data_IF_005834786425
#
_entry.id   IF_005834786425
#
_cell.length_a   1.000
_cell.length_b   1.000
_cell.length_c   1.000
_cell.angle_alpha   90.00
_cell.angle_beta   90.00
_cell.angle_gamma   90.00
#
_symmetry.space_group_name_H-M   'P 1'
#
loop_
_entity.id
_entity.type
_entity.pdbx_description
1 polymer ?
#
# COMPACT_ATOMS: atom_id res chain seq x y z
N UNK A 1 0.93 4.22 8.55
CA UNK A 1 -0.35 3.90 7.01
C UNK A 1 -0.91 2.69 7.23
N UNK A 2 -1.98 2.12 6.92
CA UNK A 2 -2.20 0.88 7.10
C UNK A 2 -2.85 0.84 5.68
N UNK A 3 -2.49 -0.61 5.10
CA UNK A 3 -2.75 -1.12 4.08
C UNK A 3 -3.23 -2.89 4.35
N UNK A 4 -4.17 -3.47 3.34
CA UNK A 4 -4.29 -4.80 3.75
C UNK A 4 -3.46 -5.41 2.88
N UNK A 5 -2.32 -6.54 3.37
CA UNK A 5 -1.63 -7.47 2.55
C UNK A 5 -2.45 -8.61 2.65
N UNK A 6 -2.35 -8.58 0.92
CA UNK A 6 -2.97 -9.65 0.01
C UNK A 6 -2.62 -11.33 0.93
N UNK A 7 -1.17 -11.48 0.91
CA UNK A 7 -0.82 -12.33 1.48
C UNK A 7 -0.72 -12.86 2.62
N UNK A 8 -0.54 -11.85 3.45
CA UNK A 8 -0.93 -12.15 5.31
C UNK A 8 -2.06 -12.08 5.29
N UNK A 9 -3.07 -11.44 4.30
CA UNK A 9 -4.65 -11.51 4.83
C UNK A 9 -4.90 -10.49 5.72
N UNK A 10 -4.20 -9.62 6.49
CA UNK A 10 -4.41 -8.84 7.24
C UNK A 10 -3.93 -7.33 6.78
N UNK A 11 -5.03 -6.45 7.65
CA UNK A 11 -4.62 -4.94 7.58
C UNK A 11 -3.08 -4.60 8.52
N UNK A 12 -2.16 -4.15 7.79
CA UNK A 12 -0.82 -3.96 9.10
C UNK A 12 -0.56 -2.48 8.12
N UNK A 13 0.61 -1.76 8.70
CA UNK A 13 0.88 -0.54 8.56
C UNK A 13 1.74 -0.95 7.19
N UNK A 14 2.23 -0.74 6.13
CA UNK A 14 3.09 -0.21 5.24
C UNK A 14 4.49 0.31 5.60
N UNK A 15 5.59 -0.16 5.26
CA UNK A 15 6.93 -0.02 5.56
C UNK A 15 7.19 0.76 4.39
N UNK A 16 7.79 2.19 4.27
CA UNK A 16 8.49 2.98 3.09
C UNK A 16 7.35 3.20 2.73
N UNK A 17 6.03 3.89 3.00
CA UNK A 17 4.60 4.58 2.50
C UNK A 17 5.46 5.28 1.48
N UNK A 18 5.28 5.97 0.38
CA UNK A 18 5.46 6.66 -0.83
C UNK A 18 4.27 6.97 -1.40
N UNK A 19 3.47 8.31 -1.59
CA UNK A 19 2.48 8.68 -2.48
C UNK A 19 2.83 8.74 -3.74
N UNK A 20 2.16 7.61 -4.55
CA UNK A 20 2.22 7.36 -6.03
C UNK A 20 0.95 8.01 -6.74
N UNK A 21 1.12 8.75 -7.77
CA UNK A 21 0.23 8.56 -9.16
C UNK A 21 0.14 7.41 -9.85
N UNK A 22 -1.09 6.79 -9.75
CA UNK A 22 -1.34 5.52 -10.52
C UNK A 22 -1.94 5.57 -12.84
N UNK A 23 -1.31 5.00 -12.93
CA UNK A 23 -1.17 5.43 -14.46
C UNK A 23 -2.70 5.94 -14.77
N UNK A 24 -3.78 5.34 -14.17
CA UNK A 24 -5.19 6.20 -14.46
C UNK A 24 -5.43 7.37 -13.70
N UNK A 25 -4.33 8.33 -12.96
CA UNK A 25 -4.52 9.27 -12.84
C UNK A 25 -4.74 9.46 -11.20
N UNK A 26 -4.71 8.81 -10.38
CA UNK A 26 -5.57 8.62 -9.13
C UNK A 26 -4.69 8.24 -8.14
N UNK A 27 -5.10 9.17 -6.84
CA UNK A 27 -3.46 9.16 -5.75
C UNK A 27 -3.35 7.76 -5.13
N UNK A 28 -2.32 7.03 -5.09
CA UNK A 28 -2.34 6.10 -4.02
C UNK A 28 -1.30 6.23 -3.34
N UNK A 29 -1.64 5.61 -2.40
CA UNK A 29 -0.03 5.09 -1.24
C UNK A 29 0.45 3.80 -1.39
N UNK A 30 1.72 3.73 -2.07
CA UNK A 30 2.30 2.48 -2.30
C UNK A 30 3.02 2.09 -1.25
N UNK A 31 3.17 1.10 -0.48
CA UNK A 31 4.31 0.76 0.65
C UNK A 31 4.39 -1.07 0.24
N UNK A 32 5.78 -1.49 1.36
CA UNK A 32 5.87 -2.37 1.66
C UNK A 32 5.35 -3.25 3.16
N UNK A 33 5.09 -4.36 2.33
CA UNK A 33 4.67 -5.67 3.97
C UNK A 33 5.91 -5.57 4.41
N UNK A 34 6.08 -5.73 5.79
CA UNK A 34 6.84 -5.84 6.89
C UNK A 34 7.16 -7.48 7.05
N UNK A 35 6.11 -7.97 7.14
CA UNK A 35 6.21 -9.38 7.23
C UNK A 35 6.71 -10.21 6.31
N UNK A 36 5.82 -9.95 5.22
CA UNK A 36 6.38 -10.60 3.63
C UNK A 36 7.09 -10.48 2.41
N UNK A 37 7.39 -8.71 2.90
CA UNK A 37 8.40 -8.07 1.59
C UNK A 37 7.42 -7.77 0.37
N UNK A 38 5.90 -7.82 0.39
CA UNK A 38 5.03 -7.64 -0.36
C UNK A 38 4.12 -6.16 -0.66
N UNK A 39 4.92 -5.96 -2.14
CA UNK A 39 4.41 -4.47 -2.48
C UNK A 39 2.83 -4.16 -1.80
N UNK A 40 2.32 -3.21 -1.46
CA UNK A 40 1.30 -3.03 -0.88
C UNK A 40 1.16 -1.80 -1.46
N UNK A 41 -0.56 -1.53 -1.91
CA UNK A 41 -0.82 -0.58 -2.14
C UNK A 41 -2.21 -0.35 -1.70
N UNK A 42 -2.19 0.97 -0.86
CA UNK A 42 -3.54 1.99 -0.47
C UNK A 42 -3.77 3.01 -1.35
N UNK A 43 -4.78 2.93 -2.26
CA UNK A 43 -5.92 4.04 -3.38
C UNK A 43 -6.26 4.34 -2.16
N UNK A 44 -6.05 5.95 -1.64
CA UNK A 44 -6.92 6.70 -1.28
C UNK A 44 -7.57 7.84 -2.43
N UNK A 45 -8.82 7.76 -1.70
CA UNK A 45 -9.82 8.59 -2.51
C UNK A 45 -9.64 9.61 -1.75
N UNK A 46 -9.35 11.00 -3.01
CA UNK A 46 -8.97 12.26 -2.65
C UNK A 46 -10.50 12.48 -1.31
#
# INVERSE_FOLDING_TARGET
MQAYCMKCRAKKEMKGATAITMKNGRPATQGVCPDCGTKMFKIGKS
#
